data_IF_905290940387
#
_entry.id   IF_905290940387
#
_cell.length_a   1.000
_cell.length_b   1.000
_cell.length_c   1.000
_cell.angle_alpha   90.00
_cell.angle_beta   90.00
_cell.angle_gamma   90.00
#
_symmetry.space_group_name_H-M   'P 1'
#
loop_
_entity.id
_entity.type
_entity.pdbx_description
1 polymer ?
#
# COMPACT_ATOMS: atom_id res chain seq x y z
N UNK A 1 2.69 14.32 0.99
CA UNK A 1 1.76 14.37 1.06
C UNK A 1 0.65 13.30 1.72
N UNK A 2 0.60 13.12 3.31
CA UNK A 2 -0.57 12.66 3.95
C UNK A 2 -1.73 13.08 4.79
N UNK A 3 -3.03 12.60 4.30
CA UNK A 3 -4.22 13.02 4.60
C UNK A 3 -4.11 13.49 6.43
N UNK A 4 -4.36 14.87 6.47
CA UNK A 4 -4.58 14.61 7.88
C UNK A 4 -5.79 13.70 8.73
N UNK A 5 -6.52 13.33 8.64
CA UNK A 5 -7.86 12.50 8.74
C UNK A 5 -7.26 10.76 8.98
N UNK A 6 -6.18 10.80 8.24
CA UNK A 6 -5.69 9.28 8.39
C UNK A 6 -4.85 9.15 9.63
N UNK A 7 -4.80 7.61 9.93
CA UNK A 7 -3.93 7.24 11.25
C UNK A 7 -3.88 6.20 11.16
N UNK A 8 -2.72 5.51 11.91
CA UNK A 8 -2.42 3.97 11.99
C UNK A 8 -3.05 3.85 13.66
N UNK A 9 -3.35 2.36 13.49
CA UNK A 9 -3.91 1.53 14.96
C UNK A 9 -3.55 0.05 14.25
N UNK A 10 -4.23 -0.49 15.72
CA UNK A 10 -4.06 -2.21 15.75
C UNK A 10 -4.84 -2.78 15.28
N UNK A 11 -4.99 -3.83 13.82
CA UNK A 11 -5.88 -4.57 14.00
C UNK A 11 -5.64 -6.26 14.74
N UNK A 12 -6.73 -6.69 14.99
CA UNK A 12 -6.68 -7.95 15.75
C UNK A 12 -5.46 -8.90 15.56
N UNK A 13 -5.55 -9.33 13.94
CA UNK A 13 -4.41 -10.54 13.38
C UNK A 13 -3.87 -9.93 12.31
N UNK A 14 -3.90 -8.59 11.60
CA UNK A 14 -2.78 -8.06 10.71
C UNK A 14 -1.52 -7.07 11.42
N UNK A 15 -1.58 -6.84 12.87
CA UNK A 15 -0.75 -5.70 12.83
C UNK A 15 -1.12 -4.46 13.05
N UNK A 16 -0.34 -3.58 12.04
CA UNK A 16 -0.77 -2.25 12.15
C UNK A 16 -1.59 -2.49 10.64
N UNK A 17 -2.18 -1.22 11.11
CA UNK A 17 -3.44 -0.81 9.44
C UNK A 17 -3.59 0.79 9.46
N UNK A 18 -4.00 1.22 8.74
CA UNK A 18 -3.96 2.16 7.94
C UNK A 18 -5.61 2.84 8.02
N UNK A 19 -6.33 3.83 9.03
CA UNK A 19 -8.01 4.16 9.06
C UNK A 19 -8.27 5.51 8.76
N UNK A 20 -9.22 6.03 8.63
CA UNK A 20 -9.27 7.39 8.68
C UNK A 20 -10.39 7.65 9.26
N UNK A 21 -10.67 8.94 10.16
CA UNK A 21 -11.75 9.68 11.14
C UNK A 21 -12.81 10.58 10.22
N UNK A 22 -12.60 10.31 9.32
CA UNK A 22 -13.57 11.11 8.34
C UNK A 22 -14.32 10.10 7.04
N UNK A 23 -15.42 10.45 6.31
CA UNK A 23 -16.08 9.87 5.35
C UNK A 23 -14.91 10.41 4.04
N UNK A 24 -14.87 9.52 3.48
CA UNK A 24 -14.08 9.58 1.86
C UNK A 24 -14.93 8.99 1.04
N UNK A 25 -14.76 10.15 -0.43
CA UNK A 25 -15.68 9.84 -1.32
C UNK A 25 -15.37 8.65 -2.42
N UNK A 26 -15.51 7.99 -3.46
CA UNK A 26 -14.78 7.23 -4.30
C UNK A 26 -13.52 8.48 -5.04
N UNK A 27 -12.91 7.66 -5.53
CA UNK A 27 -11.32 8.55 -6.80
C UNK A 27 -11.07 9.39 -6.04
N UNK A 28 -10.22 9.55 -4.44
CA UNK A 28 -10.01 10.71 -3.87
C UNK A 28 -8.81 9.99 -3.47
N UNK A 29 -7.68 11.17 -3.93
CA UNK A 29 -6.53 10.72 -3.74
C UNK A 29 -6.11 11.14 -2.32
N UNK A 30 -5.58 10.10 -1.01
CA UNK A 30 -5.95 10.31 0.34
C UNK A 30 -4.33 10.66 0.93
N UNK A 31 -3.61 9.80 0.13
CA UNK A 31 -1.69 9.88 0.30
C UNK A 31 -0.84 9.85 -0.99
N UNK A 32 0.10 10.33 -1.00
CA UNK A 32 1.12 10.56 -1.79
C UNK A 32 2.35 10.71 -1.21
N UNK A 33 3.48 9.38 -1.49
CA UNK A 33 4.19 9.20 -0.58
C UNK A 33 6.23 8.97 -1.31
N UNK A 34 6.82 10.07 -1.44
CA UNK A 34 8.14 9.76 -2.08
C UNK A 34 8.75 7.92 -1.85
N UNK A 35 9.27 7.69 -2.72
CA UNK A 35 10.00 6.24 -2.50
C UNK A 35 11.35 6.61 -2.69
N UNK A 36 12.04 5.21 -1.86
CA UNK A 36 13.52 5.26 -2.31
C UNK A 36 13.45 3.96 -3.27
N UNK A 37 13.73 4.11 -4.37
CA UNK A 37 14.11 3.08 -4.84
C UNK A 37 15.20 2.19 -5.12
N UNK A 38 15.40 0.77 -5.23
CA UNK A 38 16.40 0.26 -5.35
C UNK A 38 17.03 -0.78 -6.63
N UNK A 39 18.02 -1.25 -6.77
CA UNK A 39 17.84 -1.87 -7.75
C UNK A 39 17.88 -3.41 -7.48
N UNK A 40 17.88 -4.54 -8.93
CA UNK A 40 17.36 -5.60 -8.36
C UNK A 40 18.18 -6.70 -7.56
N UNK A 41 19.60 -6.40 -7.64
CA UNK A 41 20.90 -6.48 -6.86
C UNK A 41 20.91 -6.23 -5.29
N UNK A 42 20.18 -5.14 -5.31
CA UNK A 42 19.53 -4.71 -3.61
C UNK A 42 18.02 -5.28 -2.79
N UNK A 43 17.30 -5.53 -3.58
CA UNK A 43 16.06 -6.71 -3.60
C UNK A 43 16.40 -7.57 -3.31
N UNK A 44 17.46 -8.49 -3.70
CA UNK A 44 18.15 -9.61 -3.27
C UNK A 44 18.45 -9.38 -2.04
N UNK A 45 19.09 -8.21 -1.37
CA UNK A 45 19.33 -8.76 0.08
C UNK A 45 18.57 -8.05 0.93
N UNK A 46 17.46 -7.59 0.30
CA UNK A 46 15.80 -6.76 0.95
C UNK A 46 15.20 -7.63 1.41
N UNK A 47 15.30 -9.11 0.28
CA UNK A 47 14.30 -9.84 0.25
C UNK A 47 14.45 -10.71 1.52
N UNK A 48 15.83 -10.84 2.22
CA UNK A 48 16.21 -11.58 3.12
C UNK A 48 16.31 -10.87 4.61
N UNK A 49 15.41 -9.92 4.65
CA UNK A 49 14.84 -9.13 5.67
C UNK A 49 13.47 -9.11 5.56
N UNK A 50 13.05 -8.58 6.81
CA UNK A 50 11.88 -7.95 7.60
C UNK A 50 10.87 -7.15 6.31
N UNK A 51 12.11 -6.24 5.88
CA UNK A 51 11.56 -5.33 4.65
C UNK A 51 10.98 -6.02 3.47
N UNK A 52 11.08 -6.80 3.58
CA UNK A 52 10.39 -7.76 2.03
C UNK A 52 9.30 -7.42 2.16
N UNK A 53 8.16 -7.21 3.37
CA UNK A 53 7.05 -7.57 3.01
C UNK A 53 6.62 -5.75 3.17
N UNK A 54 7.41 -4.88 2.78
CA UNK A 54 7.21 -3.67 2.67
C UNK A 54 7.66 -2.72 1.70
N UNK A 55 8.35 -3.69 0.71
CA UNK A 55 8.48 -2.69 -0.50
C UNK A 55 7.71 -3.42 -1.82
N UNK A 56 7.80 -2.43 -2.84
CA UNK A 56 6.87 -2.61 -4.32
C UNK A 56 8.12 -3.25 -5.08
N UNK A 57 7.31 -4.13 -6.07
CA UNK A 57 7.91 -4.16 -7.12
C UNK A 57 7.80 -2.70 -8.01
N UNK A 58 8.95 -2.41 -9.08
CA UNK A 58 9.16 -0.97 -9.47
C UNK A 58 9.76 -0.91 -10.81
N UNK A 59 9.45 0.11 -11.52
CA UNK A 59 9.52 0.25 -13.09
C UNK A 59 9.18 -0.84 -14.19
N UNK A 60 8.80 -0.04 -15.34
CA UNK A 60 8.92 -0.63 -16.71
C UNK A 60 8.62 -2.26 -16.69
N UNK A 61 10.21 -2.68 -16.19
CA UNK A 61 10.40 -3.99 -16.41
C UNK A 61 10.37 -4.60 -15.30
N UNK A 62 10.06 -4.28 -14.07
CA UNK A 62 9.55 -4.81 -12.90
C UNK A 62 11.13 -5.51 -11.86
N UNK A 63 11.85 -4.62 -12.50
CA UNK A 63 13.40 -5.25 -12.54
C UNK A 63 13.79 -4.62 -11.02
N UNK A 64 13.21 -3.74 -10.49
CA UNK A 64 13.53 -2.74 -9.19
C UNK A 64 12.64 -3.06 -8.27
N UNK A 65 12.93 -1.92 -7.41
CA UNK A 65 11.62 -2.36 -6.00
C UNK A 65 12.16 -1.13 -5.42
N UNK A 66 10.97 -0.29 -4.70
CA UNK A 66 10.87 1.10 -3.91
C UNK A 66 10.37 0.75 -2.48
N UNK A 67 10.84 1.42 -1.83
CA UNK A 67 10.44 2.06 -0.38
C UNK A 67 9.21 2.96 -0.21
N UNK A 68 8.03 2.89 -0.13
CA UNK A 68 7.39 4.31 -0.23
C UNK A 68 7.72 4.58 1.34
N UNK A 69 8.18 6.08 1.76
CA UNK A 69 8.29 6.63 3.06
C UNK A 69 7.10 7.27 4.08
N UNK A 70 6.24 7.19 3.26
CA UNK A 70 4.34 7.56 3.88
C UNK A 70 4.12 6.17 4.58
N UNK A 71 2.72 6.55 4.78
CA UNK A 71 1.72 4.97 5.59
C UNK A 71 1.71 3.83 4.59
N UNK A 72 1.69 4.21 3.25
CA UNK A 72 1.64 3.36 1.53
C UNK A 72 2.18 1.58 2.51
N UNK A 73 3.54 1.74 2.57
CA UNK A 73 3.62 -0.18 3.39
C UNK A 73 3.17 -0.52 4.70
N UNK A 74 1.98 0.35 5.29
CA UNK A 74 1.36 0.10 6.65
C UNK A 74 -0.12 -0.63 5.95
N UNK A 75 -0.55 -0.16 4.65
CA UNK A 75 -1.54 -0.70 4.25
C UNK A 75 -1.99 -1.85 4.25
N UNK A 76 -2.75 -2.43 4.72
CA UNK A 76 -3.02 -4.34 4.74
C UNK A 76 -3.59 -4.59 3.50
N UNK A 77 -3.44 -5.89 3.13
CA UNK A 77 -4.11 -6.55 2.35
C UNK A 77 -5.12 -6.89 2.53
N UNK A 78 -6.63 -6.45 1.00
CA UNK A 78 -7.17 -7.37 0.95
C UNK A 78 -7.83 -7.36 -0.55
N UNK A 79 -8.19 -8.98 -0.62
CA UNK A 79 -8.54 -8.99 -2.08
C UNK A 79 -9.68 -8.47 -2.68
N UNK A 80 -10.80 -7.49 -1.54
CA UNK A 80 -11.84 -6.76 -2.07
C UNK A 80 -11.21 -5.46 -1.69
N UNK A 81 -10.26 -5.04 -1.96
CA UNK A 81 -9.54 -3.85 -1.23
C UNK A 81 -10.14 -2.70 -1.48
N UNK A 82 -10.24 -1.20 -0.69
CA UNK A 82 -11.14 -0.30 -0.53
C UNK A 82 -10.59 0.59 -1.47
N UNK A 83 -9.18 0.46 -1.47
CA UNK A 83 -8.15 1.66 -2.39
C UNK A 83 -7.51 0.93 -3.34
N UNK A 84 -6.68 1.36 -3.74
CA UNK A 84 -5.63 1.17 -4.70
C UNK A 84 -4.12 2.18 -5.27
N UNK A 85 -3.61 1.24 -5.14
CA UNK A 85 -2.04 1.92 -5.13
C UNK A 85 -1.74 2.35 -6.70
N UNK A 86 -0.99 3.61 -6.76
CA UNK A 86 -0.65 4.03 -8.19
C UNK A 86 0.90 4.16 -8.36
N UNK A 87 1.64 4.27 -9.34
CA UNK A 87 3.51 4.64 -9.19
C UNK A 87 3.60 6.02 -10.23
N UNK A 88 4.54 6.57 -9.74
CA UNK A 88 4.61 7.66 -11.08
C UNK A 88 6.21 7.20 -10.70
N UNK A 89 6.38 6.97 -12.09
CA UNK A 89 8.26 6.77 -12.05
C UNK A 89 9.08 8.23 -11.93
N UNK A 90 8.27 9.28 -12.87
CA UNK A 90 9.01 9.95 -13.64
C UNK A 90 9.10 11.38 -12.28
N UNK A 91 8.16 11.12 -11.27
CA UNK A 91 8.03 12.03 -10.03
C UNK A 91 8.93 10.74 -8.56
N UNK A 92 8.82 10.18 -8.85
CA UNK A 92 9.54 8.89 -7.53
C UNK A 92 8.43 8.94 -6.68
N UNK A 93 7.00 8.79 -7.09
CA UNK A 93 6.15 8.68 -6.55
C UNK A 93 5.15 7.83 -6.32
N UNK A 94 4.32 7.10 -4.73
CA UNK A 94 3.32 6.23 -4.51
C UNK A 94 2.05 7.20 -4.66
N UNK A 95 1.23 6.95 -4.72
CA UNK A 95 -0.32 7.49 -4.20
C UNK A 95 -1.21 6.33 -3.81
N UNK A 96 -2.08 6.44 -2.84
CA UNK A 96 -3.31 5.88 -2.79
C UNK A 96 -4.78 6.42 -3.08
N UNK A 97 -5.66 5.55 -3.91
CA UNK A 97 -6.65 6.23 -4.20
C UNK A 97 -8.07 5.48 -3.60
N UNK A 98 -8.61 5.62 -3.46
CA UNK A 98 -9.84 5.24 -3.07
C UNK A 98 -10.76 4.62 -3.97
N UNK A 99 -11.93 3.61 -3.98
CA UNK A 99 -11.93 2.64 -5.17
C UNK A 99 -13.50 3.01 -4.77
N UNK A 100 -14.08 3.19 -3.58
CA UNK A 100 -15.41 3.49 -3.06
C UNK A 100 -15.71 4.52 -1.52
N UNK A 101 -16.71 4.83 -1.74
CA UNK A 101 -16.84 5.49 -0.33
C UNK A 101 -16.42 4.60 0.95
N UNK A 102 -15.82 5.78 2.02
CA UNK A 102 -14.99 5.11 2.82
C UNK A 102 -16.01 5.77 4.01
N UNK A 103 -16.32 4.90 5.33
CA UNK A 103 -16.96 5.30 6.44
C UNK A 103 -16.06 5.85 7.46
N UNK A 104 -15.84 7.14 8.31
CA UNK A 104 -14.95 6.93 9.35
C UNK A 104 -15.14 5.47 10.44
N UNK A 105 -13.74 5.18 10.86
CA UNK A 105 -13.16 4.46 11.59
C UNK A 105 -12.63 3.17 10.48
N UNK A 106 -13.20 3.07 9.29
CA UNK A 106 -13.14 1.98 8.57
C UNK A 106 -11.36 1.54 8.18
N UNK A 107 -10.77 0.52 8.15
CA UNK A 107 -10.36 0.06 7.64
C UNK A 107 -9.86 0.41 6.13
N UNK A 108 -8.56 0.99 5.96
CA UNK A 108 -7.88 1.11 4.03
C UNK A 108 -7.31 0.10 3.77
N UNK A 109 -7.54 -0.39 3.08
CA UNK A 109 -6.64 -1.85 2.57
C UNK A 109 -6.38 -1.34 1.20
N UNK A 110 -5.24 -2.14 0.83
CA UNK A 110 -4.93 -2.24 -0.21
C UNK A 110 -4.66 -3.75 -1.45
N UNK A 111 -4.69 -4.08 -2.30
CA UNK A 111 -4.85 -5.67 -3.10
C UNK A 111 -3.16 -5.39 -3.37
N UNK A 112 -2.36 -6.48 -3.16
CA UNK A 112 -1.21 -6.24 -3.14
C UNK A 112 -0.44 -7.16 -4.52
N UNK A 113 -1.37 -7.22 -5.66
CA UNK A 113 -1.09 -7.51 -7.06
C UNK A 113 -1.64 -6.08 -7.22
N UNK A 114 -1.98 -5.61 -6.83
CA UNK A 114 -2.11 -4.00 -7.99
C UNK A 114 -3.36 -3.46 -7.92
N UNK A 115 -4.37 -4.52 -8.51
CA UNK A 115 -5.73 -4.26 -9.09
C UNK A 115 -6.75 -4.75 -7.83
N UNK A 116 -7.57 -3.49 -7.58
CA UNK A 116 -8.38 -3.92 -5.77
C UNK A 116 -8.89 -4.91 -5.87
N UNK A 117 -9.44 -5.74 -6.49
CA UNK A 117 -10.37 -7.13 -6.91
C UNK A 117 -9.19 -7.94 -7.23
N UNK A 118 -8.29 -8.37 -7.10
CA UNK A 118 -7.28 -8.96 -7.62
C UNK A 118 -7.37 -10.40 -7.07
N UNK A 119 -7.88 -11.50 -7.66
CA UNK A 119 -7.89 -12.36 -6.42
C UNK A 119 -6.33 -13.85 -6.54
N UNK A 120 -5.29 -13.67 -7.24
CA UNK A 120 -4.08 -14.01 -7.30
C UNK A 120 -3.76 -13.97 -5.49
N UNK A 121 -3.61 -15.34 -5.55
CA UNK A 121 -2.65 -15.94 -4.07
C UNK A 121 -1.04 -14.67 -3.46
N UNK A 122 -1.40 -14.33 -2.19
CA UNK A 122 -0.10 -13.85 -1.94
C UNK A 122 0.55 -14.38 -1.04
N UNK A 123 2.06 -14.10 -0.43
CA UNK A 123 2.98 -14.91 0.10
C UNK A 123 2.69 -15.72 1.51
N UNK A 124 1.58 -15.23 2.00
CA UNK A 124 1.02 -15.28 3.31
C UNK A 124 -0.50 -16.06 3.25
N UNK A 125 -0.94 -16.55 4.29
CA UNK A 125 -2.55 -17.02 4.73
C UNK A 125 -3.29 -15.41 4.99
N UNK A 126 -4.19 -15.05 4.29
CA UNK A 126 -4.75 -13.62 4.15
C UNK A 126 -5.94 -14.22 5.37
N UNK A 127 -5.97 -12.84 6.57
CA UNK A 127 -6.68 -12.60 7.42
C UNK A 127 -7.73 -11.93 7.05
N UNK A 128 -9.30 -12.06 7.40
CA UNK A 128 -10.65 -10.86 6.95
C UNK A 128 -10.89 -10.17 8.64
#
# INVERSE_FOLDING_TARGET
MISDFLYIDFTKDKGRGVFTRKKIKPETVIEVSPVIVMSNTERKLIDQTLLHDYIFVWGDNEDQCCMALGYIPVYNHSYQSNCEYFMDYDDNTMFIKTVRAIRPGEELTINYNGTWNNEKKVWFDVKE
#
